data_IF_915026293923
#
_entry.id   IF_915026293923
#
_cell.length_a   1.000
_cell.length_b   1.000
_cell.length_c   1.000
_cell.angle_alpha   90.00
_cell.angle_beta   90.00
_cell.angle_gamma   90.00
#
_symmetry.space_group_name_H-M   'P 1'
#
loop_
_entity.id
_entity.type
_entity.pdbx_description
1 polymer ?
#
# COMPACT_ATOMS: atom_id res chain seq x y z
N UNK A 1 -30.53 -8.66 18.05
CA UNK A 1 -29.82 -8.12 16.92
C UNK A 1 -30.59 -8.83 15.43
N UNK A 2 -31.25 -8.31 14.48
CA UNK A 2 -31.24 -9.07 13.16
C UNK A 2 -30.32 -9.20 12.10
N UNK A 3 -30.52 -10.01 11.32
CA UNK A 3 -29.01 -10.92 9.97
C UNK A 3 -28.49 -9.27 9.38
N UNK A 4 -29.74 -8.48 9.05
CA UNK A 4 -29.23 -7.32 8.27
C UNK A 4 -28.43 -6.45 9.16
N UNK A 5 -28.98 -6.13 10.43
CA UNK A 5 -27.68 -5.30 11.50
C UNK A 5 -25.97 -5.80 11.51
N UNK A 6 -25.91 -7.22 11.87
CA UNK A 6 -25.21 -7.91 12.00
C UNK A 6 -23.80 -7.47 10.59
N UNK A 7 -24.97 -8.13 9.38
CA UNK A 7 -24.17 -7.99 8.14
C UNK A 7 -23.29 -6.35 7.80
N UNK A 8 -24.20 -5.02 8.23
CA UNK A 8 -23.90 -4.07 8.05
C UNK A 8 -23.04 -3.69 9.11
N UNK A 9 -22.86 -4.21 10.25
CA UNK A 9 -21.43 -3.81 10.99
C UNK A 9 -20.79 -5.07 10.28
N UNK A 10 -20.45 -5.98 9.90
CA UNK A 10 -19.21 -6.46 9.15
C UNK A 10 -18.42 -6.10 8.00
N UNK A 11 -19.60 -5.14 7.17
CA UNK A 11 -19.23 -4.26 6.35
C UNK A 11 -18.51 -3.35 6.94
N UNK A 12 -19.11 -2.80 7.93
CA UNK A 12 -18.37 -1.13 8.48
C UNK A 12 -16.96 -1.62 8.62
N UNK A 13 -17.21 -2.54 9.84
CA UNK A 13 -15.89 -2.89 10.06
C UNK A 13 -14.40 -3.91 9.57
N UNK A 14 -15.07 -4.30 8.68
CA UNK A 14 -14.47 -4.99 7.28
C UNK A 14 -13.88 -4.10 7.07
N UNK A 15 -14.84 -2.81 6.37
CA UNK A 15 -14.03 -1.72 5.40
C UNK A 15 -12.97 -0.67 6.18
N UNK A 16 -13.25 -0.69 7.91
CA UNK A 16 -12.09 0.03 8.74
C UNK A 16 -11.24 -0.56 8.82
N UNK A 17 -10.92 -1.60 9.09
CA UNK A 17 -10.29 -2.61 9.51
C UNK A 17 -8.85 -2.67 8.08
N UNK A 18 -9.21 -2.42 6.70
CA UNK A 18 -8.40 -2.54 5.83
C UNK A 18 -7.99 -1.61 5.59
N UNK A 19 -8.70 -0.09 5.70
CA UNK A 19 -8.28 1.31 5.94
C UNK A 19 -6.84 1.25 6.94
N UNK A 20 -7.39 0.78 8.13
CA UNK A 20 -6.20 0.69 8.68
C UNK A 20 -4.96 0.06 8.97
N UNK A 21 -4.92 -1.02 9.05
CA UNK A 21 -4.15 -1.99 7.98
C UNK A 21 -3.37 -1.19 6.95
N UNK A 22 -3.54 -0.33 5.86
CA UNK A 22 -3.04 0.19 4.84
C UNK A 22 -2.66 1.21 5.41
N UNK A 23 -2.98 1.92 6.26
CA UNK A 23 -2.25 3.15 7.15
C UNK A 23 -1.22 2.56 8.01
N UNK A 24 -1.15 1.91 8.71
CA UNK A 24 -0.02 0.62 8.92
C UNK A 24 1.03 0.16 8.45
N UNK A 25 0.74 -0.28 6.98
CA UNK A 25 1.50 -0.31 5.87
C UNK A 25 2.42 0.47 5.55
N UNK A 26 1.50 1.10 5.49
CA UNK A 26 2.25 3.14 5.00
C UNK A 26 3.90 3.72 6.02
N UNK A 27 3.50 2.96 7.46
CA UNK A 27 4.13 3.60 8.38
C UNK A 27 5.37 2.78 8.37
N UNK A 28 5.72 1.59 7.73
CA UNK A 28 6.51 0.73 7.28
C UNK A 28 7.91 0.90 7.10
N UNK A 29 8.18 1.51 5.57
CA UNK A 29 9.25 2.29 5.62
C UNK A 29 10.26 3.22 6.56
N UNK A 30 9.30 3.75 7.51
CA UNK A 30 9.75 4.75 8.41
C UNK A 30 10.59 4.19 9.15
N UNK A 31 9.30 3.63 9.93
CA UNK A 31 9.46 2.14 11.14
C UNK A 31 11.26 1.53 11.11
N UNK A 32 11.38 1.16 9.53
CA UNK A 32 12.47 0.53 8.89
C UNK A 32 13.44 1.15 9.12
N UNK A 33 13.60 2.36 8.66
CA UNK A 33 14.54 3.64 8.04
C UNK A 33 15.04 3.75 9.46
N UNK A 34 14.16 4.08 10.46
CA UNK A 34 14.57 4.73 11.73
C UNK A 34 14.74 3.17 13.06
N UNK A 35 14.65 2.12 12.64
CA UNK A 35 14.69 0.68 13.00
C UNK A 35 14.26 0.62 14.73
N UNK A 36 12.85 1.38 13.94
CA UNK A 36 11.82 1.37 15.43
C UNK A 36 11.24 0.17 16.18
N UNK A 37 11.79 -1.18 15.29
CA UNK A 37 11.20 -2.33 15.88
C UNK A 37 12.65 -2.93 16.68
N UNK A 38 13.93 -2.53 16.35
CA UNK A 38 14.65 -3.11 17.52
C UNK A 38 14.56 -2.41 18.94
N UNK A 39 14.48 -0.61 18.46
CA UNK A 39 14.16 -0.32 19.58
C UNK A 39 12.58 -0.44 20.40
N UNK A 40 12.18 -1.39 19.94
CA UNK A 40 10.98 -1.59 20.71
C UNK A 40 10.69 -3.01 21.09
N UNK A 41 12.08 -3.68 20.77
CA UNK A 41 12.70 -5.35 21.28
C UNK A 41 12.43 -6.23 20.38
N UNK A 42 11.61 -6.22 18.67
CA UNK A 42 11.66 -6.78 18.26
C UNK A 42 12.99 -7.20 17.67
N UNK A 43 12.86 -8.56 17.18
CA UNK A 43 13.90 -9.33 16.48
C UNK A 43 14.33 -8.73 14.94
N UNK A 44 13.09 -7.94 14.21
CA UNK A 44 12.99 -7.63 12.91
C UNK A 44 11.53 -6.74 12.40
N UNK A 45 11.87 -6.25 11.34
CA UNK A 45 10.35 -5.70 10.92
C UNK A 45 9.29 -6.79 10.48
N UNK A 46 9.87 -7.87 9.97
CA UNK A 46 9.15 -8.43 9.97
C UNK A 46 8.07 -9.51 10.95
N UNK A 47 8.64 -9.46 12.06
CA UNK A 47 8.60 -9.80 13.57
C UNK A 47 7.28 -8.70 13.95
N UNK A 48 7.52 -7.44 13.93
CA UNK A 48 7.05 -6.30 14.38
C UNK A 48 5.60 -5.90 13.36
N UNK A 49 6.16 -6.41 11.97
CA UNK A 49 4.68 -6.61 11.31
C UNK A 49 3.66 -7.22 11.70
N UNK A 50 3.98 -8.60 11.76
CA UNK A 50 3.70 -9.45 12.02
C UNK A 50 2.56 -9.46 13.28
N UNK A 51 3.10 -8.96 14.07
CA UNK A 51 2.82 -9.40 15.73
C UNK A 51 1.66 -8.20 16.18
N UNK A 52 1.73 -7.00 15.62
CA UNK A 52 1.12 -5.43 15.45
C UNK A 52 0.11 -5.74 14.38
N UNK A 53 0.03 -5.99 13.25
CA UNK A 53 -0.92 -5.99 12.34
C UNK A 53 -1.13 -7.21 11.46
N UNK A 54 -0.65 -8.58 11.67
CA UNK A 54 -0.62 -9.52 10.90
C UNK A 54 -0.63 -9.75 9.64
N UNK A 55 0.66 -8.53 9.23
CA UNK A 55 1.73 -8.65 7.70
C UNK A 55 2.25 -10.02 7.60
N UNK A 56 2.02 -10.65 6.43
CA UNK A 56 3.29 -11.46 5.73
C UNK A 56 4.32 -10.92 5.72
N UNK A 57 5.78 -11.86 5.76
CA UNK A 57 7.10 -10.96 5.11
C UNK A 57 6.79 -10.54 3.72
N UNK A 58 5.95 -10.94 2.91
CA UNK A 58 5.69 -10.86 1.34
C UNK A 58 5.23 -9.53 1.34
N UNK A 59 4.18 -9.07 2.37
CA UNK A 59 3.56 -7.82 2.36
C UNK A 59 4.76 -6.58 2.55
N UNK A 60 5.70 -7.08 3.73
CA UNK A 60 6.66 -6.36 4.67
C UNK A 60 7.09 -5.51 2.98
N UNK A 61 7.98 -6.95 2.56
CA UNK A 61 9.14 -6.98 1.32
C UNK A 61 8.21 -5.66 0.42
N UNK A 62 7.06 -6.17 -0.11
CA UNK A 62 6.79 -5.16 -1.06
C UNK A 62 6.60 -3.47 -0.87
N UNK A 63 5.94 -3.50 0.89
CA UNK A 63 6.14 -1.92 0.89
C UNK A 63 7.18 -0.97 0.74
N UNK A 64 8.19 -1.93 1.05
CA UNK A 64 9.74 -1.66 1.47
C UNK A 64 10.08 -1.52 0.03
N UNK A 65 9.98 -2.16 -0.90
CA UNK A 65 10.67 -2.51 -2.41
C UNK A 65 9.80 -0.99 -3.28
N UNK A 66 8.42 -0.74 -2.67
CA UNK A 66 7.63 0.09 -3.43
C UNK A 66 8.19 1.54 -3.00
N UNK A 67 8.64 1.70 -1.82
CA UNK A 67 8.67 2.85 -1.01
C UNK A 67 10.58 3.68 -2.12
N UNK A 68 11.05 2.35 -2.31
CA UNK A 68 12.58 2.38 -2.87
C UNK A 68 12.44 2.96 -4.33
N UNK A 69 11.31 2.38 -4.99
CA UNK A 69 10.95 2.79 -6.37
C UNK A 69 10.15 4.36 -6.63
N UNK A 70 9.58 4.74 -5.69
CA UNK A 70 8.68 6.07 -5.52
C UNK A 70 9.60 7.26 -4.94
N UNK A 71 11.00 6.66 -4.59
CA UNK A 71 12.27 7.79 -3.77
C UNK A 71 12.30 8.84 -4.46
N UNK A 72 12.01 8.79 -5.72
CA UNK A 72 12.21 9.89 -6.83
C UNK A 72 10.26 10.46 -7.16
N UNK A 73 10.05 9.80 -6.93
CA UNK A 73 8.42 10.20 -6.91
C UNK A 73 7.20 10.56 -5.92
N UNK A 74 7.79 12.14 -5.75
CA UNK A 74 7.31 12.15 -4.35
C UNK A 74 5.56 12.09 -3.91
N UNK A 75 4.76 12.30 -4.99
CA UNK A 75 3.30 11.90 -5.80
C UNK A 75 3.08 10.39 -5.13
N UNK A 76 3.23 9.73 -5.90
CA UNK A 76 3.12 8.40 -5.72
C UNK A 76 3.65 7.54 -4.11
N UNK A 77 4.89 8.19 -3.43
CA UNK A 77 5.27 7.88 -2.44
C UNK A 77 5.08 8.02 -1.32
N UNK A 78 3.84 9.31 -1.60
CA UNK A 78 3.00 10.00 -0.46
C UNK A 78 1.79 9.03 -0.40
N UNK A 79 1.18 8.59 -1.68
CA UNK A 79 0.01 7.94 -1.48
C UNK A 79 0.42 6.45 -0.56
N UNK A 80 1.41 5.60 -0.97
CA UNK A 80 2.45 4.95 -0.12
C UNK A 80 1.97 4.88 1.30
N UNK A 81 2.48 5.86 1.78
CA UNK A 81 3.06 6.38 3.31
C UNK A 81 1.93 6.63 3.84
N UNK A 82 0.55 7.34 3.00
CA UNK A 82 -0.56 8.02 3.78
C UNK A 82 -1.35 6.77 3.85
N UNK A 83 -1.29 5.21 2.85
CA UNK A 83 -1.97 4.26 3.21
C UNK A 83 -3.19 5.01 2.26
N UNK A 84 -3.28 5.68 1.35
CA UNK A 84 -4.48 6.14 0.54
C UNK A 84 -4.77 5.13 -0.67
N UNK A 85 -3.74 4.59 -0.87
CA UNK A 85 -4.46 3.32 -2.18
C UNK A 85 -3.09 2.17 -1.33
N UNK A 86 -4.10 1.11 -1.45
CA UNK A 86 -3.35 -0.32 -1.32
C UNK A 86 -2.06 -0.94 -1.87
N UNK A 87 -0.77 -1.40 -1.16
CA UNK A 87 0.34 -1.37 -1.78
C UNK A 87 0.68 -2.49 -2.87
N UNK A 88 -0.68 -3.43 -3.12
CA UNK A 88 -1.02 -4.08 -4.03
C UNK A 88 -1.69 -3.49 -5.30
N UNK A 89 -1.99 -2.12 -5.11
CA UNK A 89 -2.71 -1.78 -6.43
C UNK A 89 -1.47 -0.52 -6.82
N UNK A 90 -1.13 -0.46 -5.97
CA UNK A 90 0.58 0.84 -6.43
C UNK A 90 1.75 0.25 -7.50
N UNK A 91 2.09 -1.57 -6.94
CA UNK A 91 2.40 -2.13 -7.55
C UNK A 91 2.49 -2.64 -8.98
N UNK A 92 1.15 -2.05 -9.64
CA UNK A 92 0.86 -2.38 -10.71
C UNK A 92 1.35 -1.83 -11.82
N UNK A 93 1.73 -0.35 -11.03
CA UNK A 93 2.35 1.01 -11.83
C UNK A 93 3.76 1.04 -11.94
N UNK A 94 4.11 0.53 -10.58
CA UNK A 94 5.32 0.61 -10.16
C UNK A 94 6.88 0.25 -11.33
N UNK A 95 6.41 0.13 -12.38
CA UNK A 95 7.22 -0.89 -13.62
C UNK A 95 7.15 0.33 -14.10
N UNK A 96 6.70 1.22 -14.62
CA UNK A 96 5.94 2.30 -15.76
C UNK A 96 6.06 3.58 -14.98
N UNK A 97 6.21 3.51 -13.69
CA UNK A 97 6.40 5.23 -13.12
C UNK A 97 7.81 6.07 -13.23
N UNK A 98 7.19 6.91 -13.76
CA UNK A 98 8.54 7.94 -13.94
C UNK A 98 8.08 9.49 -13.32
N UNK A 99 9.09 9.92 -13.25
CA UNK A 99 8.50 11.19 -12.57
C UNK A 99 7.71 12.04 -13.43
N UNK A 100 7.44 12.17 -14.64
CA UNK A 100 6.10 12.61 -15.88
C UNK A 100 5.63 12.47 -15.81
N UNK A 101 5.37 11.15 -15.21
CA UNK A 101 3.88 10.82 -15.27
C UNK A 101 2.99 10.09 -14.23
N UNK A 102 4.02 10.61 -12.91
CA UNK A 102 3.63 9.89 -11.39
C UNK A 102 1.75 11.02 -10.88
N UNK A 103 1.75 11.87 -11.72
CA UNK A 103 0.24 12.70 -11.21
C UNK A 103 -0.93 11.43 -12.31
N UNK A 104 -0.45 11.60 -13.43
CA UNK A 104 -1.73 10.67 -14.16
C UNK A 104 -1.96 9.51 -13.58
N UNK A 105 -1.12 8.53 -13.15
CA UNK A 105 -0.78 7.27 -12.56
C UNK A 105 -1.61 7.55 -11.20
N UNK A 106 -0.99 8.31 -10.30
CA UNK A 106 -1.91 8.65 -9.23
C UNK A 106 -3.69 8.58 -9.22
N UNK A 107 -4.13 9.68 -10.24
CA UNK A 107 -5.40 9.66 -10.73
C UNK A 107 -6.33 8.47 -10.90
N UNK A 108 -5.34 7.86 -12.09
CA UNK A 108 -5.24 6.31 -12.47
C UNK A 108 -5.61 4.89 -11.51
N UNK A 109 -4.97 5.22 -10.62
CA UNK A 109 -4.39 4.27 -9.13
C UNK A 109 -5.72 4.67 -7.94
N UNK A 110 -6.02 5.73 -7.93
CA UNK A 110 -7.29 6.41 -7.23
C UNK A 110 -8.63 5.84 -7.86
N UNK A 111 -8.91 6.32 -9.01
CA UNK A 111 -10.18 6.27 -9.41
C UNK A 111 -10.53 4.49 -10.06
N UNK A 112 -9.57 3.83 -10.99
CA UNK A 112 -10.01 2.74 -11.60
C UNK A 112 -9.79 1.22 -10.70
N UNK A 113 -10.73 0.47 -11.40
CA UNK A 113 -10.24 -0.90 -10.23
C UNK A 113 -9.62 -1.37 -10.71
N UNK A 114 -8.79 -2.51 -9.97
CA UNK A 114 -7.56 -3.22 -10.40
C UNK A 114 -6.90 -3.94 -11.46
N UNK A 115 -8.23 -4.01 -12.21
CA UNK A 115 -8.21 -4.86 -13.70
C UNK A 115 -7.66 -3.83 -14.57
N UNK A 116 -8.16 -2.82 -14.51
CA UNK A 116 -8.24 -1.46 -15.31
C UNK A 116 -7.17 -0.65 -14.88
N UNK A 117 -6.32 -0.49 -14.11
CA UNK A 117 -5.08 -0.09 -13.51
C UNK A 117 -4.11 -1.36 -14.31
N UNK A 118 -4.04 -2.44 -14.42
CA UNK A 118 -3.41 -3.46 -15.37
C UNK A 118 -3.45 -3.43 -16.52
N UNK A 119 -4.32 -2.90 -16.98
CA UNK A 119 -4.37 -2.66 -18.48
C UNK A 119 -4.07 -1.64 -18.84
N UNK A 120 -4.55 -0.23 -17.93
CA UNK A 120 -3.31 0.69 -18.38
C UNK A 120 -2.05 0.81 -17.91
N UNK A 121 -1.50 -0.08 -17.42
CA UNK A 121 -0.11 0.06 -17.08
C UNK A 121 0.56 -1.05 -18.15
N UNK A 122 0.00 -1.52 -18.60
CA UNK A 122 0.22 -2.68 -19.73
C UNK A 122 0.37 -1.67 -21.22
N UNK A 123 -0.46 -0.74 -21.52
CA UNK A 123 -0.56 0.15 -22.49
C UNK A 123 0.95 1.15 -22.82
N UNK A 124 0.73 2.18 -21.70
CA UNK A 124 2.10 2.67 -20.93
C UNK A 124 3.12 1.68 -21.73
N UNK A 125 3.27 0.47 -20.92
CA UNK A 125 4.89 -0.60 -21.44
C UNK A 125 4.72 -0.64 -22.61
N UNK A 126 3.62 -1.24 -23.32
CA UNK A 126 3.71 -0.85 -24.75
C UNK A 126 3.58 0.49 -25.63
N UNK A 127 3.80 1.64 -25.01
CA UNK A 127 3.75 2.57 -26.08
C UNK A 127 2.62 3.33 -26.57
N UNK A 128 1.32 2.79 -25.67
CA UNK A 128 0.40 3.02 -26.05
C UNK A 128 -0.15 4.15 -24.71
#
# INVERSE_FOLDING_TARGET
MTDEKLYELCKKYGRQALLWRQKFVGLLPEVYKRRLYEKKGFGSIFEFAFKLAGLSEKQVRLVLNLEQKFEDKPVLRRMLIDGEVSANKLVRIASVATRENEEELAAVVKTLPKSAVDTYARDIRNGL
#
